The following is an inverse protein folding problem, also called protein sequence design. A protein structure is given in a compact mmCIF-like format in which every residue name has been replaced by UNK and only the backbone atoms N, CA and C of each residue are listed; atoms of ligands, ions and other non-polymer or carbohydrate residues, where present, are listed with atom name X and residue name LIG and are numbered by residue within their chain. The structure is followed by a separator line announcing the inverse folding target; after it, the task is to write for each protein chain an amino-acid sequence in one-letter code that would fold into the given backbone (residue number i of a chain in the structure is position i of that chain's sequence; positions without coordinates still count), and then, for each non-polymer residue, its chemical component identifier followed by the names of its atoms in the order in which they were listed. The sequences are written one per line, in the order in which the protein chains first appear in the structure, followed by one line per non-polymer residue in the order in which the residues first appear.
data_IF_164445687979
#
_entry.id   IF_164445687979
#
_cell.length_a   1.000
_cell.length_b   1.000
_cell.length_c   1.000
_cell.angle_alpha   90.00
_cell.angle_beta   90.00
_cell.angle_gamma   90.00
#
_symmetry.space_group_name_H-M   'P 1'
#
loop_
_entity.id
_entity.type
_entity.pdbx_description
1 polymer ?
#
# COMPACT_ATOMS: atom_id res chain seq x y z
N UNK A 1 3.19 22.58 -6.59
CA UNK A 1 3.19 23.80 -5.97
C UNK A 1 1.95 23.25 -5.16
N UNK A 2 2.16 23.57 -4.09
CA UNK A 2 1.25 23.12 -3.00
C UNK A 2 0.47 24.43 -3.34
N UNK A 3 -0.71 24.78 -3.15
CA UNK A 3 -1.93 25.30 -2.91
C UNK A 3 -2.56 25.57 -1.39
N UNK A 4 -1.80 26.59 -0.66
CA UNK A 4 -2.65 26.57 0.35
C UNK A 4 -3.85 27.44 0.76
N UNK A 5 -4.81 27.45 1.53
CA UNK A 5 -4.96 26.50 2.80
C UNK A 5 -5.19 25.09 2.07
N UNK A 6 -4.97 23.84 2.60
CA UNK A 6 -5.42 22.09 2.07
C UNK A 6 -5.69 21.76 3.19
N UNK A 7 -6.81 21.07 2.77
CA UNK A 7 -7.14 20.16 3.92
C UNK A 7 -6.75 18.75 3.62
N UNK A 8 -6.39 17.94 4.98
CA UNK A 8 -5.49 16.78 5.23
C UNK A 8 -6.81 15.79 5.82
N UNK A 9 -6.92 14.69 5.82
CA UNK A 9 -7.74 13.16 6.34
C UNK A 9 -6.65 12.30 6.96
N UNK A 10 -7.62 11.97 7.91
CA UNK A 10 -7.18 10.55 8.69
C UNK A 10 -8.05 9.88 8.73
N UNK A 11 -7.89 7.96 9.10
CA UNK A 11 -8.95 7.57 9.38
C UNK A 11 -9.58 8.06 11.16
N UNK A 12 -11.02 7.99 11.24
CA UNK A 12 -11.74 8.82 12.40
C UNK A 12 -11.55 7.61 13.40
N UNK A 13 -11.32 8.93 14.91
CA UNK A 13 -10.58 7.42 15.87
C UNK A 13 -12.26 7.04 16.68
N UNK A 14 -13.07 7.72 16.40
CA UNK A 14 -14.82 7.33 17.24
C UNK A 14 -14.74 6.17 16.48
N UNK A 15 -15.78 5.35 17.32
CA UNK A 15 -16.13 4.06 16.29
C UNK A 15 -17.77 4.06 15.68
N UNK A 16 -17.82 4.09 15.11
CA UNK A 16 -18.83 3.82 13.71
C UNK A 16 -19.53 2.52 13.60
N UNK A 17 -20.81 2.31 13.24
CA UNK A 17 -21.19 1.30 13.22
C UNK A 17 -21.68 0.83 11.79
N UNK A 18 -21.55 1.53 11.22
CA UNK A 18 -21.66 1.97 9.46
C UNK A 18 -21.07 2.84 8.22
N UNK A 19 -20.23 2.70 8.68
CA UNK A 19 -19.10 3.47 7.92
C UNK A 19 -17.65 3.79 8.36
N UNK A 20 -16.91 4.52 7.15
CA UNK A 20 -15.41 4.71 7.48
C UNK A 20 -15.09 6.42 8.55
N UNK A 21 -15.12 6.56 9.65
CA UNK A 21 -15.05 7.36 10.41
C UNK A 21 -14.04 8.22 9.43
N UNK A 22 -13.88 9.50 9.43
CA UNK A 22 -12.94 10.16 8.84
C UNK A 22 -12.83 11.66 10.27
N UNK A 23 -11.45 11.83 10.18
CA UNK A 23 -11.08 13.07 10.61
C UNK A 23 -10.73 14.31 9.71
N UNK A 24 -10.90 15.15 9.47
CA UNK A 24 -10.14 16.36 8.68
C UNK A 24 -9.68 17.29 9.51
N UNK A 25 -8.59 18.00 8.75
CA UNK A 25 -8.03 19.03 9.21
C UNK A 25 -7.15 20.21 8.20
N UNK A 26 -7.85 21.43 8.43
CA UNK A 26 -6.98 22.50 7.86
C UNK A 26 -5.79 23.09 7.89
N UNK A 27 -4.93 22.91 7.04
CA UNK A 27 -3.07 23.38 7.24
C UNK A 27 -2.98 24.61 6.13
N UNK A 28 -2.33 26.07 6.93
CA UNK A 28 -2.00 26.77 6.18
C UNK A 28 -0.91 26.98 5.10
N UNK A 29 0.39 26.27 5.81
CA UNK A 29 1.37 26.34 5.16
C UNK A 29 2.13 25.36 4.89
N UNK A 30 3.73 25.13 4.51
CA UNK A 30 3.75 24.36 4.23
C UNK A 30 4.90 23.52 5.41
N UNK A 31 4.77 24.39 6.31
CA UNK A 31 5.74 23.81 8.30
C UNK A 31 4.39 22.89 8.86
N UNK A 32 3.15 23.39 8.53
CA UNK A 32 1.50 23.08 9.71
C UNK A 32 1.82 21.82 8.09
N UNK A 33 1.72 21.64 7.33
CA UNK A 33 1.32 20.50 5.93
C UNK A 33 2.60 18.97 6.62
N UNK A 34 3.92 19.63 6.64
CA UNK A 34 4.87 18.81 6.66
C UNK A 34 4.68 18.39 8.46
N UNK A 35 4.13 19.23 9.22
CA UNK A 35 4.22 18.15 10.70
C UNK A 35 3.01 17.64 10.70
N UNK A 36 1.73 17.87 9.79
CA UNK A 36 0.53 16.90 9.58
C UNK A 36 0.70 15.69 9.12
N UNK A 37 1.38 15.52 8.21
CA UNK A 37 1.93 14.51 7.16
C UNK A 37 2.64 13.32 8.29
N UNK A 38 3.83 13.91 8.99
CA UNK A 38 4.61 12.98 10.14
C UNK A 38 3.51 12.91 11.69
N UNK A 39 2.54 13.61 11.58
CA UNK A 39 1.17 12.79 12.61
C UNK A 39 0.02 11.83 11.67
N UNK A 40 0.48 11.69 10.73
CA UNK A 40 0.06 10.53 10.00
C UNK A 40 -1.43 11.40 9.69
N UNK A 41 -1.41 12.05 9.45
CA UNK A 41 -2.50 12.70 8.24
C UNK A 41 -2.34 12.37 6.51
N UNK A 42 -2.95 12.74 5.56
CA UNK A 42 -2.94 12.41 4.37
C UNK A 42 -3.63 13.38 3.48
N UNK A 43 -3.07 13.21 2.36
CA UNK A 43 -3.72 14.32 1.16
C UNK A 43 -5.21 13.46 0.59
N UNK A 44 -6.29 13.97 0.10
CA UNK A 44 -7.10 13.75 -0.50
C UNK A 44 -7.00 12.68 -0.96
N UNK A 45 -5.97 12.84 -2.26
CA UNK A 45 -5.64 11.59 -2.98
C UNK A 45 -4.46 10.26 -2.55
N UNK A 46 -3.97 10.19 -1.31
CA UNK A 46 -3.78 9.23 -0.50
C UNK A 46 -4.95 8.88 0.38
N UNK A 47 -5.76 9.41 0.86
CA UNK A 47 -6.39 8.80 1.80
C UNK A 47 -7.25 7.83 1.25
N UNK A 48 -7.72 8.61 -0.25
CA UNK A 48 -8.94 7.58 -0.93
C UNK A 48 -8.47 6.78 -1.37
N UNK A 49 -7.07 6.43 -1.99
CA UNK A 49 -6.40 5.48 -2.59
C UNK A 49 -7.12 4.16 -2.09
N UNK A 50 -7.24 3.17 -2.75
CA UNK A 50 -7.65 1.92 -2.39
C UNK A 50 -6.56 1.48 -1.71
N UNK A 51 -6.69 0.97 -0.68
CA UNK A 51 -5.87 0.73 0.31
C UNK A 51 -5.39 -0.85 -0.56
N UNK A 52 -4.31 -0.62 -0.51
CA UNK A 52 -2.95 -1.61 -1.30
C UNK A 52 -3.59 -2.95 -1.09
N UNK A 53 -4.90 -3.28 -1.32
CA UNK A 53 -4.95 -4.89 -1.03
C UNK A 53 -3.93 -6.05 -1.42
N UNK A 54 -3.11 -6.32 -0.39
CA UNK A 54 -2.15 -7.10 -0.48
C UNK A 54 -2.28 -8.15 -1.34
N UNK A 55 -0.85 -7.82 -2.25
CA UNK A 55 -0.63 -9.16 -3.68
C UNK A 55 -1.49 -10.44 -3.04
N UNK A 56 -1.26 -10.73 -1.93
CA UNK A 56 -1.13 -12.47 -1.27
C UNK A 56 -2.49 -12.29 -1.35
N UNK A 57 -3.65 -11.57 -1.60
CA UNK A 57 -5.21 -11.07 -1.46
C UNK A 57 -5.73 -11.89 -2.47
N UNK A 58 -5.27 -11.42 -3.28
CA UNK A 58 -5.44 -12.12 -4.90
C UNK A 58 -5.66 -13.26 -5.31
N UNK A 59 -5.80 -13.57 -6.05
CA UNK A 59 -5.85 -15.27 -6.56
C UNK A 59 -4.51 -15.81 -7.14
N UNK A 60 -4.08 -16.85 -7.03
CA UNK A 60 -2.47 -17.33 -7.90
C UNK A 60 -2.84 -16.93 -8.95
N UNK A 61 -3.31 -17.08 -10.35
CA UNK A 61 -3.39 -16.63 -11.48
C UNK A 61 -3.30 -15.01 -11.64
N UNK A 62 -3.96 -14.42 -11.01
CA UNK A 62 -3.32 -13.42 -10.63
C UNK A 62 -2.08 -12.38 -10.24
N UNK A 63 -1.84 -12.68 -9.31
CA UNK A 63 -0.42 -13.03 -8.29
C UNK A 63 0.94 -13.20 -9.67
N UNK A 64 0.23 -14.40 -10.48
CA UNK A 64 1.41 -14.72 -11.30
C UNK A 64 0.88 -13.79 -12.56
N UNK A 65 0.11 -12.97 -12.67
CA UNK A 65 -0.28 -12.32 -13.99
C UNK A 65 0.71 -10.49 -13.51
N UNK A 66 1.24 -10.46 -11.88
CA UNK A 66 1.11 -8.96 -11.51
C UNK A 66 3.04 -9.39 -11.32
N UNK A 67 3.71 -10.55 -11.40
CA UNK A 67 4.93 -10.55 -10.81
C UNK A 67 5.82 -10.24 -11.76
N UNK A 68 5.35 -9.94 -13.45
CA UNK A 68 6.74 -9.41 -14.13
C UNK A 68 6.81 -7.88 -14.33
N UNK A 69 6.44 -7.34 -13.14
CA UNK A 69 5.63 -6.07 -13.19
C UNK A 69 6.66 -5.51 -12.12
N UNK A 70 7.28 -6.74 -11.01
CA UNK A 70 7.69 -6.29 -9.63
C UNK A 70 9.07 -6.16 -9.94
N UNK A 71 9.46 -5.83 -9.14
CA UNK A 71 10.82 -5.25 -8.76
C UNK A 71 11.30 -6.48 -8.41
N UNK A 72 12.96 -6.38 -7.86
CA UNK A 72 13.32 -7.66 -7.16
C UNK A 72 13.80 -7.45 -5.99
N UNK A 73 13.19 -6.16 -4.90
CA UNK A 73 13.09 -6.04 -3.79
C UNK A 73 11.20 -6.54 -3.81
N UNK A 74 10.47 -5.70 -4.40
CA UNK A 74 8.91 -6.02 -4.17
C UNK A 74 8.96 -7.53 -3.96
N UNK A 75 9.82 -8.45 -5.33
CA UNK A 75 9.53 -9.83 -5.04
C UNK A 75 9.95 -10.53 -4.08
N UNK A 76 10.83 -10.05 -3.51
CA UNK A 76 11.46 -10.89 -2.28
C UNK A 76 10.84 -10.62 -0.95
N UNK A 77 10.51 -9.53 -1.06
CA UNK A 77 9.32 -9.25 0.05
C UNK A 77 7.83 -9.99 -0.26
N UNK A 78 7.58 -10.28 -1.27
CA UNK A 78 6.27 -11.07 -1.54
C UNK A 78 6.73 -12.27 -1.58
N UNK A 79 7.79 -12.61 -1.49
CA UNK A 79 8.06 -14.39 -1.38
C UNK A 79 7.97 -14.53 0.44
N UNK A 80 8.55 -13.48 1.26
CA UNK A 80 8.60 -13.72 2.21
C UNK A 80 7.16 -13.78 3.35
N UNK A 81 6.59 -12.54 2.82
CA UNK A 81 4.88 -12.74 3.09
C UNK A 81 4.31 -14.10 2.73
N UNK A 82 4.13 -14.40 1.53
CA UNK A 82 3.93 -15.51 1.06
C UNK A 82 3.85 -16.92 1.96
N UNK A 83 5.48 -16.47 2.68
CA UNK A 83 5.63 -18.10 3.11
C UNK A 83 5.33 -17.64 4.42
N UNK A 84 4.95 -16.52 5.28
CA UNK A 84 4.59 -16.34 6.58
C UNK A 84 2.91 -16.57 6.80
N UNK A 85 2.38 -16.42 5.52
CA UNK A 85 0.83 -16.05 5.65
C UNK A 85 0.20 -17.60 4.91
N UNK A 86 0.17 -17.36 3.65
CA UNK A 86 -0.63 -18.39 2.86
C UNK A 86 -0.63 -19.60 2.19
N UNK A 87 1.10 -19.56 2.53
CA UNK A 87 2.44 -20.69 1.97
C UNK A 87 1.68 -21.38 0.82
N UNK A 88 1.28 -20.75 -0.18
CA UNK A 88 0.73 -21.50 -1.40
C UNK A 88 1.97 -22.11 -1.95
N UNK A 89 1.97 -23.40 -2.19
CA UNK A 89 3.73 -23.74 -3.06
C UNK A 89 3.53 -23.44 -4.42
N UNK A 90 2.78 -23.17 -5.47
CA UNK A 90 2.52 -22.76 -6.24
C UNK A 90 2.97 -21.76 -6.73
N UNK A 91 2.34 -20.64 -6.16
CA UNK A 91 2.69 -19.37 -6.15
C UNK A 91 4.18 -19.18 -5.57
N UNK A 92 4.41 -19.39 -4.33
CA UNK A 92 5.99 -19.57 -4.08
C UNK A 92 7.13 -19.66 -5.13
N UNK A 93 6.63 -21.03 -5.98
CA UNK A 93 6.88 -21.27 -6.81
C UNK A 93 7.47 -20.50 -8.25
N UNK A 94 6.23 -19.91 -8.42
CA UNK A 94 6.19 -18.71 -9.56
C UNK A 94 7.09 -17.74 -9.45
N UNK A 95 6.93 -17.52 -7.98
CA UNK A 95 7.91 -16.17 -7.38
C UNK A 95 9.03 -16.28 -7.50
N UNK A 96 9.90 -17.70 -6.81
CA UNK A 96 10.90 -17.93 -6.83
C UNK A 96 11.63 -18.07 -8.25
N UNK A 97 10.45 -18.39 -9.46
CA UNK A 97 10.74 -18.24 -11.08
C UNK A 97 11.18 -16.84 -11.25
N UNK A 98 10.20 -16.12 -10.72
CA UNK A 98 10.53 -14.42 -11.54
C UNK A 98 11.64 -14.06 -10.91
N UNK A 99 12.34 -14.40 -9.35
CA UNK A 99 13.23 -13.86 -9.11
C UNK A 99 14.10 -14.25 -9.50
N UNK A 100 14.60 -16.05 -9.62
CA UNK A 100 15.65 -15.76 -10.55
C UNK A 100 15.92 -15.66 -11.82
N UNK A 101 14.64 -15.13 -12.72
CA UNK A 101 14.83 -14.88 -14.06
C UNK A 101 15.20 -13.20 -14.06
N UNK A 102 14.90 -12.55 -12.92
CA UNK A 102 15.83 -10.65 -12.59
C UNK A 102 17.35 -11.28 -12.11
N UNK A 103 17.75 -12.07 -11.96
CA UNK A 103 18.83 -12.05 -11.29
C UNK A 103 19.58 -12.63 -12.32
N UNK A 104 19.42 -13.25 -13.35
CA UNK A 104 19.83 -13.89 -14.81
C UNK A 104 19.95 -12.90 -15.62
N UNK A 105 19.70 -11.92 -15.74
CA UNK A 105 19.08 -10.80 -16.70
C UNK A 105 20.05 -9.51 -16.33
#
# INVERSE_FOLDING_TARGET
MDIYPLMLYRAGSAFCWDGKNTDSMVVEGPEQHEAALADGWQEAVAYLAPDDEPLLALTAKEIEAALPGLSLEDLEALKAEEAAGKSRKGVLADIEAAIDARLKA
#
